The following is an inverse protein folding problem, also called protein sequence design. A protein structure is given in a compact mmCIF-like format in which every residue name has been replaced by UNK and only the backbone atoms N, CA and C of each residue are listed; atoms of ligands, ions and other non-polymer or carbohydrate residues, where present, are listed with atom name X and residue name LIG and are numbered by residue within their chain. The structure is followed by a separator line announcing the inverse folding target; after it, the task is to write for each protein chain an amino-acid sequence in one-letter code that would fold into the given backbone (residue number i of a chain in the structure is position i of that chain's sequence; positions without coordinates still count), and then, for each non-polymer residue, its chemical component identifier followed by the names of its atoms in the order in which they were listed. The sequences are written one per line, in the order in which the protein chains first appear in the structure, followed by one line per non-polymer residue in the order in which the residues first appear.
data_IF_468580800553
#
_entry.id   IF_468580800553
#
_cell.length_a   1.000
_cell.length_b   1.000
_cell.length_c   1.000
_cell.angle_alpha   90.00
_cell.angle_beta   90.00
_cell.angle_gamma   90.00
#
_symmetry.space_group_name_H-M   'P 1'
#
loop_
_entity.id
_entity.type
_entity.pdbx_description
1 polymer ?
#
# COMPACT_ATOMS: atom_id res chain seq x y z
N UNK A 1 -10.44 -8.50 9.41
CA UNK A 1 -9.45 -8.11 9.35
C UNK A 1 -9.25 -6.38 9.26
N UNK A 2 -8.45 -5.94 10.48
CA UNK A 2 -8.49 -4.59 11.02
C UNK A 2 -7.25 -3.98 10.43
N UNK A 3 -7.36 -3.23 9.31
CA UNK A 3 -6.44 -2.36 8.64
C UNK A 3 -5.82 -1.30 9.37
N UNK A 4 -6.84 -1.09 10.29
CA UNK A 4 -6.52 0.54 10.87
C UNK A 4 -5.44 0.18 12.16
N UNK A 5 -5.84 -1.25 13.06
CA UNK A 5 -4.97 -1.55 13.61
C UNK A 5 -3.25 -2.08 12.86
N UNK A 6 -3.11 -2.62 11.91
CA UNK A 6 -2.19 -3.07 11.49
C UNK A 6 -1.48 -1.46 10.92
N UNK A 7 -2.04 -0.56 10.39
CA UNK A 7 -1.36 0.89 10.67
C UNK A 7 -0.89 1.82 11.75
N UNK A 8 -1.81 1.27 12.58
CA UNK A 8 -1.06 1.83 14.27
C UNK A 8 -0.06 1.20 14.36
N UNK A 9 0.14 -0.42 14.51
CA UNK A 9 1.44 -1.03 14.80
C UNK A 9 2.32 -0.40 13.80
N UNK A 10 2.14 -0.61 12.64
CA UNK A 10 2.93 0.25 11.83
C UNK A 10 3.96 1.08 12.03
N UNK A 11 3.02 2.15 12.63
CA UNK A 11 3.46 3.64 13.57
C UNK A 11 4.30 3.82 14.67
N UNK A 12 3.83 2.61 15.53
CA UNK A 12 4.49 1.85 16.73
C UNK A 12 5.59 1.66 16.76
N UNK A 13 6.08 0.66 15.20
CA UNK A 13 7.68 0.48 14.83
C UNK A 13 8.49 1.62 14.29
N UNK A 14 7.83 2.31 13.64
CA UNK A 14 8.57 3.51 12.90
C UNK A 14 8.79 4.60 14.01
N UNK A 15 7.92 4.76 15.22
CA UNK A 15 7.91 5.51 16.41
C UNK A 15 9.17 4.69 16.92
N UNK A 16 8.93 3.97 16.83
CA UNK A 16 10.46 3.16 17.93
C UNK A 16 11.57 3.18 17.27
N UNK A 17 11.95 3.38 15.87
CA UNK A 17 13.35 3.90 15.37
C UNK A 17 13.32 3.26 14.52
N UNK A 18 12.23 1.84 14.10
CA UNK A 18 12.53 1.45 12.74
C UNK A 18 12.16 2.52 11.19
N UNK A 19 13.69 2.33 10.49
CA UNK A 19 13.63 2.89 9.37
C UNK A 19 13.25 2.37 8.16
N UNK A 20 12.27 3.15 7.33
CA UNK A 20 11.88 2.34 6.36
C UNK A 20 12.96 2.71 5.00
N UNK A 21 13.63 1.80 4.48
CA UNK A 21 14.99 2.98 2.98
C UNK A 21 14.36 2.48 2.06
N UNK A 22 13.19 1.46 1.68
CA UNK A 22 13.08 1.06 0.24
C UNK A 22 11.57 0.67 0.77
N UNK A 23 10.76 0.47 -0.75
CA UNK A 23 9.51 -0.02 -0.82
C UNK A 23 9.40 -1.43 0.09
N UNK A 24 10.62 -2.52 -0.10
CA UNK A 24 10.21 -3.48 0.33
C UNK A 24 10.31 -3.41 2.08
N UNK A 25 11.06 -2.47 2.83
CA UNK A 25 10.57 -2.11 4.13
C UNK A 25 9.73 -2.46 4.74
N UNK A 26 8.85 -1.62 4.11
CA UNK A 26 7.34 -1.18 3.96
C UNK A 26 6.46 -2.08 3.88
N UNK A 27 7.18 -2.69 2.61
CA UNK A 27 5.90 -4.25 2.76
C UNK A 27 5.85 -5.23 3.57
N UNK A 28 7.36 -5.32 3.79
CA UNK A 28 7.95 -6.80 5.06
C UNK A 28 7.57 -5.67 6.43
N UNK A 29 7.09 -5.42 6.62
CA UNK A 29 7.07 -4.55 8.15
C UNK A 29 5.52 -4.77 7.81
N UNK A 30 4.82 -3.71 7.49
CA UNK A 30 3.13 -4.37 6.77
C UNK A 30 2.67 -5.81 7.11
N UNK A 31 3.38 -6.85 6.54
CA UNK A 31 3.32 -7.87 6.22
C UNK A 31 3.43 -8.56 7.44
N UNK A 32 4.54 -8.32 8.33
CA UNK A 32 5.10 -8.88 10.15
C UNK A 32 3.45 -8.30 10.61
N UNK A 33 3.15 -6.84 10.89
CA UNK A 33 1.83 -6.38 11.50
C UNK A 33 0.99 -6.70 11.18
N UNK A 34 0.39 -7.42 9.69
CA UNK A 34 -0.96 -8.35 9.83
C UNK A 34 -0.59 -9.74 10.79
N UNK A 35 0.22 -10.54 9.99
CA UNK A 35 0.55 -11.48 10.85
C UNK A 35 0.29 -11.18 12.78
N UNK A 36 0.99 -10.49 13.40
CA UNK A 36 0.61 -10.03 14.57
C UNK A 36 -0.77 -9.69 15.47
N UNK A 37 -1.54 -8.70 14.52
CA UNK A 37 -2.60 -8.50 14.62
C UNK A 37 -3.60 -9.83 14.18
N UNK A 38 -3.53 -10.54 13.39
CA UNK A 38 -4.44 -11.41 12.70
C UNK A 38 -3.86 -12.86 12.57
N UNK A 39 -3.27 -13.75 12.89
CA UNK A 39 -3.07 -15.12 12.97
C UNK A 39 -3.55 -15.79 11.57
N UNK A 40 -4.84 -15.50 11.44
CA UNK A 40 -5.57 -15.99 10.80
C UNK A 40 -5.28 -15.89 9.29
N UNK A 41 -4.23 -14.76 8.88
CA UNK A 41 -4.06 -14.86 7.28
C UNK A 41 -2.69 -15.15 7.30
N UNK A 42 -2.10 -15.87 8.42
CA UNK A 42 -0.84 -16.49 7.90
C UNK A 42 -0.48 -17.69 6.82
N UNK A 43 -1.76 -18.32 6.59
CA UNK A 43 -1.36 -19.02 5.47
C UNK A 43 -2.28 -18.32 3.78
N UNK A 44 -2.78 -16.75 4.23
CA UNK A 44 -3.69 -16.01 3.04
C UNK A 44 -2.73 -15.06 2.87
N UNK A 45 -1.55 -14.26 3.49
CA UNK A 45 -0.77 -13.23 3.53
C UNK A 45 0.44 -13.66 2.25
N UNK A 46 0.35 -13.03 1.05
CA UNK A 46 1.24 -12.49 0.27
C UNK A 46 1.70 -11.34 -0.38
N UNK A 47 3.31 -11.58 -0.25
CA UNK A 47 3.99 -10.26 -0.96
C UNK A 47 4.01 -10.32 -2.39
N UNK A 48 3.99 -9.08 -3.42
CA UNK A 48 3.95 -9.44 -4.63
C UNK A 48 3.93 -10.54 -5.59
N UNK A 49 2.17 -10.29 -5.50
CA UNK A 49 1.41 -11.71 -6.38
C UNK A 49 0.69 -11.26 -6.98
N UNK A 50 0.55 -12.15 -7.55
CA UNK A 50 -0.76 -12.38 -9.26
C UNK A 50 -1.62 -12.45 -8.54
N UNK A 51 -3.43 -11.44 -8.79
CA UNK A 51 -4.20 -11.52 -8.80
C UNK A 51 -5.27 -12.24 -9.90
N UNK A 52 -6.09 -12.84 -9.24
CA UNK A 52 -6.85 -13.91 -10.30
C UNK A 52 -7.47 -12.86 -11.41
N UNK A 53 -7.57 -13.44 -12.32
CA UNK A 53 -8.55 -12.50 -13.50
C UNK A 53 -8.20 -10.81 -13.71
N UNK A 54 -7.25 -11.02 -13.12
CA UNK A 54 -6.61 -9.20 -13.31
C UNK A 54 -5.45 -8.86 -14.15
N UNK A 55 -5.27 -9.63 -15.46
CA UNK A 55 -4.81 -9.76 -16.71
C UNK A 55 -2.94 -9.91 -16.20
N UNK A 56 -3.20 -10.54 -14.88
CA UNK A 56 -1.21 -11.29 -14.21
C UNK A 56 -0.72 -10.02 -13.78
N UNK A 57 -1.46 -8.99 -13.22
CA UNK A 57 -1.18 -7.61 -12.43
C UNK A 57 -0.54 -8.08 -11.40
N UNK A 58 0.49 -7.34 -10.86
CA UNK A 58 0.99 -7.72 -9.11
C UNK A 58 0.76 -6.84 -8.60
N UNK A 59 0.57 -7.27 -7.17
CA UNK A 59 0.35 -6.06 -6.08
C UNK A 59 1.36 -6.61 -5.20
N UNK A 60 1.67 -5.44 -4.47
CA UNK A 60 2.66 -5.51 -3.22
C UNK A 60 2.51 -5.94 -2.03
N UNK A 61 1.28 -6.05 -1.93
CA UNK A 61 0.63 -6.82 -0.33
C UNK A 61 -0.81 -7.83 -0.95
N UNK A 62 -1.22 -8.66 -0.60
CA UNK A 62 -2.36 -9.57 -1.27
C UNK A 62 -2.78 -10.45 -0.10
N UNK A 63 -3.96 -10.32 0.71
CA UNK A 63 -4.29 -11.25 1.56
C UNK A 63 -5.60 -11.99 1.13
N UNK A 64 -5.63 -13.28 0.86
CA UNK A 64 -6.38 -14.09 0.00
C UNK A 64 -6.04 -15.58 -0.20
N UNK A 65 -7.10 -16.67 -0.66
CA UNK A 65 -6.64 -17.91 -0.66
C UNK A 65 -5.61 -17.84 -2.01
N UNK A 66 -4.48 -18.97 -2.38
CA UNK A 66 -4.07 -19.46 -3.43
C UNK A 66 -4.44 -20.18 -4.30
N UNK A 67 -5.03 -19.88 -5.82
CA UNK A 67 -5.85 -20.31 -6.51
C UNK A 67 -4.66 -21.03 -7.99
N UNK A 68 -4.95 -21.78 -8.40
CA UNK A 68 -4.11 -22.65 -9.66
C UNK A 68 -4.92 -22.04 -11.31
N UNK A 69 -6.42 -21.71 -10.62
CA UNK A 69 -7.52 -21.62 -12.09
C UNK A 69 -6.57 -20.71 -13.25
N UNK A 70 -5.68 -19.76 -13.24
CA UNK A 70 -4.54 -19.44 -14.34
C UNK A 70 -3.25 -19.95 -14.70
N UNK A 71 -2.99 -19.96 -15.62
CA UNK A 71 -1.93 -20.40 -16.18
C UNK A 71 -0.80 -19.99 -14.80
N UNK A 72 -0.54 -19.18 -13.87
CA UNK A 72 0.38 -19.18 -13.30
C UNK A 72 -0.67 -19.28 -11.48
N UNK A 73 -0.23 -19.50 -10.50
CA UNK A 73 -0.55 -19.83 -9.34
C UNK A 73 -0.71 -17.98 -8.76
N UNK A 74 -2.08 -17.79 -8.79
CA UNK A 74 -2.68 -16.42 -8.53
C UNK A 74 -2.91 -16.43 -7.01
N UNK A 75 -3.45 -15.03 -6.87
CA UNK A 75 -4.48 -15.14 -5.41
C UNK A 75 -5.94 -15.01 -5.63
N UNK A 76 -7.00 -15.24 -4.90
CA UNK A 76 -8.27 -14.96 -4.95
C UNK A 76 -8.42 -14.14 -3.84
N UNK A 77 -8.55 -12.38 -3.90
CA UNK A 77 -8.00 -11.45 -3.05
C UNK A 77 -9.26 -11.28 -2.29
N UNK A 78 -8.98 -11.11 -0.86
CA UNK A 78 -9.63 -10.52 -0.18
C UNK A 78 -9.57 -9.37 0.61
N UNK A 79 -8.26 -8.84 0.29
CA UNK A 79 -8.06 -7.60 0.68
C UNK A 79 -6.67 -7.49 -0.72
N UNK A 80 -6.81 -5.58 -1.30
CA UNK A 80 -5.19 -5.48 -1.86
C UNK A 80 -4.80 -4.69 -1.06
N UNK A 81 -3.07 -4.40 -1.17
CA UNK A 81 -2.39 -3.00 -0.70
C UNK A 81 -1.31 -2.59 -2.09
N UNK A 82 -1.20 -1.95 -2.38
CA UNK A 82 -0.09 -1.07 -3.19
C UNK A 82 0.44 -0.43 -1.81
N UNK A 83 2.42 -0.41 -1.93
CA UNK A 83 2.95 0.63 -0.93
C UNK A 83 3.79 1.44 -2.04
N UNK A 84 3.76 2.81 -1.66
CA UNK A 84 5.35 3.75 -2.38
C UNK A 84 5.38 4.66 -1.06
N UNK A 85 6.62 4.50 -1.15
CA UNK A 85 7.55 5.53 -0.32
C UNK A 85 7.83 6.47 -0.87
N UNK A 86 8.25 8.14 -0.56
CA UNK A 86 8.81 9.00 -0.07
C UNK A 86 10.00 9.36 1.26
N UNK A 87 10.58 8.67 0.28
CA UNK A 87 11.74 8.04 1.45
C UNK A 87 13.15 8.97 1.59
N UNK A 88 13.53 9.30 2.25
CA UNK A 88 15.26 10.07 2.83
C UNK A 88 15.95 9.75 1.52
N UNK A 89 16.49 10.65 0.98
CA UNK A 89 17.75 10.97 0.18
C UNK A 89 17.44 10.20 -1.43
N UNK A 90 16.32 10.32 -1.21
CA UNK A 90 15.50 10.83 -3.21
C UNK A 90 15.64 12.19 -3.44
N UNK A 91 16.51 12.30 -5.05
CA UNK A 91 16.62 13.50 -5.82
C UNK A 91 14.65 13.71 -5.58
N UNK A 92 14.68 14.99 -6.14
CA UNK A 92 13.41 15.76 -6.89
C UNK A 92 13.12 14.80 -8.03
N UNK A 93 13.53 14.37 -8.66
CA UNK A 93 13.30 13.57 -9.87
C UNK A 93 13.15 12.26 -9.76
N UNK A 94 13.63 11.55 -8.96
CA UNK A 94 13.04 10.36 -7.93
C UNK A 94 11.61 10.60 -7.71
N UNK A 95 11.72 11.13 -6.69
CA UNK A 95 10.55 11.88 -6.11
C UNK A 95 9.23 11.88 -7.07
N UNK A 96 9.33 13.02 -8.27
CA UNK A 96 8.61 13.35 -9.34
C UNK A 96 8.24 11.91 -10.01
N UNK A 97 8.93 11.15 -10.17
CA UNK A 97 9.09 9.83 -11.00
C UNK A 97 8.00 8.64 -10.15
N UNK A 98 8.12 8.74 -8.58
CA UNK A 98 7.55 8.10 -7.60
C UNK A 98 6.56 8.56 -7.44
N UNK A 99 5.87 10.00 -7.40
CA UNK A 99 4.50 10.56 -8.07
C UNK A 99 3.57 10.02 -9.01
N UNK A 100 4.31 10.27 -10.08
CA UNK A 100 3.89 8.86 -11.37
C UNK A 100 3.19 7.80 -11.04
N UNK A 101 4.41 7.21 -10.16
CA UNK A 101 4.20 5.74 -10.14
C UNK A 101 2.89 5.47 -9.28
N UNK A 102 2.88 6.40 -7.68
CA UNK A 102 1.91 6.84 -7.28
C UNK A 102 0.37 6.85 -7.90
N UNK A 103 0.19 7.51 -8.52
CA UNK A 103 -1.22 7.74 -9.74
C UNK A 103 -1.29 5.95 -10.75
N UNK A 104 -0.27 5.86 -10.73
CA UNK A 104 -0.64 4.80 -11.70
C UNK A 104 -0.92 3.56 -10.92
N UNK A 105 -0.75 3.14 -9.77
CA UNK A 105 -1.07 2.60 -8.50
C UNK A 105 -2.68 2.35 -8.39
N UNK A 106 -2.97 3.24 -8.14
CA UNK A 106 -4.24 3.89 -8.17
C UNK A 106 -5.07 3.47 -9.23
N UNK A 107 -4.61 3.97 -10.52
CA UNK A 107 -5.56 3.03 -11.87
C UNK A 107 -5.14 1.57 -11.71
N UNK A 108 -4.24 1.05 -11.44
CA UNK A 108 -3.84 -0.50 -11.35
C UNK A 108 -5.05 -1.07 -10.20
N UNK A 109 -4.74 -0.27 -9.12
CA UNK A 109 -5.71 -1.28 -8.19
C UNK A 109 -7.54 -1.26 -8.79
N UNK A 110 -7.51 0.02 -9.45
CA UNK A 110 -8.97 -0.13 -9.89
C UNK A 110 -9.75 -0.83 -11.24
N UNK A 111 -8.28 -1.23 -11.76
CA UNK A 111 -8.31 -2.45 -12.54
C UNK A 111 -9.00 -4.01 -12.22
N UNK A 112 -8.36 -4.04 -10.76
CA UNK A 112 -8.68 -4.99 -10.62
C UNK A 112 -10.46 -5.17 -9.99
N UNK A 113 -10.87 -6.06 -10.85
CA UNK A 113 -12.63 -6.23 -10.63
C UNK A 113 -13.26 -6.83 -9.15
N UNK A 114 -12.34 -7.09 -8.61
CA UNK A 114 -12.74 -8.05 -7.54
C UNK A 114 -13.24 -6.90 -6.68
N UNK A 115 -14.84 -6.96 -5.97
CA UNK A 115 -14.63 -6.40 -4.75
C UNK A 115 -14.88 -6.60 -3.45
N UNK A 116 -13.63 -5.87 -3.14
CA UNK A 116 -12.72 -6.10 -1.78
C UNK A 116 -12.37 -5.06 -1.38
N UNK A 117 -11.76 -4.85 -0.36
CA UNK A 117 -10.96 -3.70 0.15
C UNK A 117 -9.73 -3.48 -0.70
N UNK A 118 -9.73 -2.34 -1.06
CA UNK A 118 -8.33 -1.68 -1.72
C UNK A 118 -7.63 -0.54 -1.34
N UNK A 119 -5.97 -0.74 -0.83
CA UNK A 119 -5.51 0.26 -0.10
C UNK A 119 -4.17 0.85 -0.83
N UNK A 120 -4.00 1.77 -0.60
CA UNK A 120 -2.76 2.64 -1.14
C UNK A 120 -2.13 2.92 0.51
N UNK A 121 -0.66 2.31 0.77
CA UNK A 121 -0.09 2.94 1.82
C UNK A 121 0.96 3.73 1.24
N UNK A 122 1.27 4.89 1.60
CA UNK A 122 2.15 5.96 1.22
C UNK A 122 2.96 6.39 2.41
N UNK A 123 4.39 5.95 2.22
CA UNK A 123 5.55 6.66 3.24
C UNK A 123 5.98 7.84 2.76
N UNK A 124 5.52 8.82 3.70
CA UNK A 124 5.94 10.79 2.94
C UNK A 124 6.90 10.85 3.82
N UNK A 125 8.94 10.39 3.75
CA UNK A 125 9.16 10.75 5.40
C UNK A 125 9.40 12.47 4.64
N UNK A 126 9.73 12.48 3.97
CA UNK A 126 10.23 14.11 3.59
C UNK A 126 9.46 15.14 2.76
N UNK A 127 7.74 15.18 3.46
CA UNK A 127 6.65 15.90 3.28
C UNK A 127 6.61 16.39 1.47
N UNK A 128 6.85 15.19 0.66
CA UNK A 128 6.99 15.47 -0.29
C UNK A 128 5.38 15.45 -0.91
N UNK A 129 4.78 14.85 -0.73
CA UNK A 129 3.25 14.89 -0.74
C UNK A 129 2.77 16.04 -0.07
N UNK A 130 2.96 17.53 -0.25
CA UNK A 130 2.09 18.82 0.09
C UNK A 130 0.90 19.04 -0.16
N UNK A 131 0.29 19.90 -0.01
CA UNK A 131 -1.14 19.99 -0.12
C UNK A 131 -1.17 20.31 -1.52
N UNK A 132 -1.13 20.92 -2.01
CA UNK A 132 -1.10 20.65 -3.90
C UNK A 132 -1.12 18.98 -4.48
N UNK A 133 -0.03 18.25 -3.93
CA UNK A 133 0.12 17.05 -4.35
C UNK A 133 -1.10 16.23 -4.16
N UNK A 134 -1.38 16.57 -2.75
CA UNK A 134 -2.25 15.84 -1.88
C UNK A 134 -3.82 15.64 -2.62
N UNK A 135 -3.92 16.87 -2.82
CA UNK A 135 -5.45 17.75 -3.50
C UNK A 135 -5.34 16.79 -4.91
N UNK A 136 -4.08 16.93 -6.05
CA UNK A 136 -4.01 15.84 -6.96
C UNK A 136 -4.93 15.09 -6.84
N UNK A 137 -3.57 13.91 -6.15
CA UNK A 137 -3.90 12.68 -5.52
C UNK A 137 -5.91 12.20 -5.01
N UNK A 138 -5.78 13.10 -4.74
CA UNK A 138 -7.35 13.06 -4.13
C UNK A 138 -8.22 12.53 -5.10
N UNK A 139 -8.44 13.96 -6.19
CA UNK A 139 -9.47 14.51 -7.43
C UNK A 139 -8.42 13.27 -8.03
N UNK A 140 -7.67 12.82 -8.43
CA UNK A 140 -7.64 11.27 -9.28
C UNK A 140 -7.96 10.20 -8.53
N UNK A 141 -8.01 9.95 -7.25
CA UNK A 141 -8.62 8.91 -6.98
C UNK A 141 -9.69 9.02 -6.91
N UNK A 142 -11.00 9.95 -6.27
CA UNK A 142 -11.90 10.11 -6.31
C UNK A 142 -12.72 9.98 -8.26
N UNK A 143 -11.87 10.60 -8.71
CA UNK A 143 -12.33 10.02 -10.15
C UNK A 143 -12.33 8.91 -10.66
N UNK A 144 -11.28 8.23 -10.38
CA UNK A 144 -11.22 6.73 -10.89
C UNK A 144 -12.14 6.16 -10.14
N UNK A 145 -12.04 5.55 -8.74
CA UNK A 145 -12.54 4.92 -7.77
C UNK A 145 -12.57 5.50 -6.18
N UNK A 146 -13.61 6.28 -5.82
CA UNK A 146 -13.74 6.31 -4.25
C UNK A 146 -13.77 5.66 -3.26
N UNK A 147 -13.88 4.18 -3.70
CA UNK A 147 -13.73 3.59 -2.60
C UNK A 147 -12.50 2.80 -2.40
N UNK A 148 -11.38 3.11 -3.17
CA UNK A 148 -9.65 2.65 -2.98
C UNK A 148 -9.84 3.99 -1.75
N UNK A 149 -9.02 3.81 -0.26
CA UNK A 149 -8.53 4.50 0.59
C UNK A 149 -6.98 4.51 0.41
N UNK A 150 -6.86 5.58 1.06
CA UNK A 150 -5.17 6.01 0.75
C UNK A 150 -4.92 6.16 2.24
N UNK A 151 -3.84 5.31 3.10
CA UNK A 151 -2.94 5.61 4.41
C UNK A 151 -1.97 6.63 3.98
N UNK A 152 -2.14 7.76 4.44
CA UNK A 152 -0.36 8.45 4.21
C UNK A 152 -0.28 8.44 5.60
N UNK A 153 0.99 7.93 5.57
CA UNK A 153 2.00 7.74 6.48
C UNK A 153 2.93 9.13 6.86
N UNK A 154 3.20 10.26 7.54
CA UNK A 154 4.20 11.06 7.21
C UNK A 154 4.74 11.13 8.49
N UNK A 155 6.55 12.09 8.43
CA UNK A 155 7.06 12.53 9.78
C UNK A 155 6.71 13.78 10.44
N UNK A 156 6.23 13.86 11.51
CA UNK A 156 5.97 15.49 11.90
C UNK A 156 7.11 15.67 12.91
N UNK A 157 6.81 15.21 14.24
CA UNK A 157 8.06 15.47 15.28
C UNK A 157 7.97 14.09 15.65
N UNK A 158 7.03 13.15 15.14
CA UNK A 158 6.68 11.87 14.94
C UNK A 158 6.12 11.27 13.86
N UNK A 159 6.11 10.00 13.41
CA UNK A 159 4.65 9.39 12.55
C UNK A 159 3.85 9.11 12.70
N UNK A 160 3.06 9.75 12.38
CA UNK A 160 1.72 9.17 12.12
C UNK A 160 0.58 9.20 10.94
N UNK A 161 -0.35 8.92 10.89
CA UNK A 161 -0.82 8.62 9.12
C UNK A 161 -2.55 9.58 9.23
N UNK A 162 -3.01 9.63 8.06
CA UNK A 162 -4.04 10.22 7.60
C UNK A 162 -4.95 9.82 6.87
N UNK A 163 -5.66 9.18 6.70
CA UNK A 163 -6.94 8.78 5.76
C UNK A 163 -7.42 10.22 4.95
N UNK A 164 -6.50 10.10 3.15
CA UNK A 164 -7.21 10.89 2.50
C UNK A 164 -8.27 10.83 1.52
#
# INVERSE_FOLDING_TARGET
MNIKLTVEDLINYLNSGFEIIMESDLVSLLFHCFLTNNSEVINKIHSETRVLNSDGLHIDLVIGEITLESKRPSVIPELLIECKIFGNGFTNSQLSKRFTYLKEDISKLNEIRHEVPKYLIVYDYCDYLNDLRRTELLQLKNNINKDISIFLIYKKDKFNYKIL
#
